data_IF_481590587998
#
_entry.id   IF_481590587998
#
_cell.length_a   1.000
_cell.length_b   1.000
_cell.length_c   1.000
_cell.angle_alpha   90.00
_cell.angle_beta   90.00
_cell.angle_gamma   90.00
#
_symmetry.space_group_name_H-M   'P 1'
#
loop_
_entity.id
_entity.type
_entity.pdbx_description
1 polymer ?
#
# COMPACT_ATOMS: atom_id res chain seq x y z
N UNK A 1 21.98 -22.76 3.33
CA UNK A 1 20.57 -21.45 2.42
C UNK A 1 20.00 -21.50 3.55
N UNK A 2 20.50 -19.91 4.31
CA UNK A 2 20.10 -19.41 4.66
C UNK A 2 19.07 -18.38 4.65
N UNK A 3 17.95 -17.78 5.03
CA UNK A 3 16.67 -17.24 5.04
C UNK A 3 17.03 -15.42 5.15
N UNK A 4 17.39 -14.96 3.77
CA UNK A 4 18.24 -14.31 3.60
C UNK A 4 17.92 -12.52 4.01
N UNK A 5 16.18 -12.36 4.19
CA UNK A 5 15.15 -11.87 4.44
C UNK A 5 13.63 -12.09 4.61
N UNK A 6 13.77 -12.87 5.82
CA UNK A 6 12.51 -13.06 6.62
C UNK A 6 11.20 -13.84 5.36
N UNK A 7 11.61 -13.94 4.53
CA UNK A 7 10.58 -15.30 3.35
C UNK A 7 10.15 -16.50 3.75
N UNK A 8 8.85 -15.34 3.56
CA UNK A 8 7.53 -17.15 3.45
C UNK A 8 6.80 -17.18 2.36
N UNK A 9 7.01 -18.11 1.68
CA UNK A 9 6.05 -17.93 0.21
C UNK A 9 4.80 -18.61 0.94
N UNK A 10 3.72 -18.27 0.38
CA UNK A 10 2.69 -18.16 0.21
C UNK A 10 2.15 -19.73 -0.91
N UNK A 11 2.03 -21.06 -0.75
CA UNK A 11 2.25 -22.11 -1.49
C UNK A 11 0.46 -23.02 -1.55
N UNK A 12 -0.30 -22.30 -0.97
CA UNK A 12 -1.81 -22.98 -0.67
C UNK A 12 -2.46 -22.19 -2.02
N UNK A 13 -2.24 -23.11 -3.36
CA UNK A 13 -3.33 -22.34 -4.37
C UNK A 13 -4.67 -21.70 -4.04
N UNK A 14 -5.55 -21.94 -3.59
CA UNK A 14 -6.77 -21.45 -3.40
C UNK A 14 -6.40 -20.28 -2.35
N UNK A 15 -5.70 -19.74 -1.59
CA UNK A 15 -5.02 -18.87 -1.29
C UNK A 15 -4.88 -17.85 -2.06
N UNK A 16 -3.64 -18.40 -2.98
CA UNK A 16 -3.23 -17.22 -4.18
C UNK A 16 -4.22 -17.16 -5.12
N UNK A 17 -5.45 -17.92 -5.41
CA UNK A 17 -6.39 -17.45 -6.12
C UNK A 17 -7.24 -16.45 -5.61
N UNK A 18 -7.94 -16.71 -4.57
CA UNK A 18 -8.26 -15.81 -3.85
C UNK A 18 -7.80 -14.03 -3.97
N UNK A 19 -6.00 -13.92 -3.70
CA UNK A 19 -5.73 -12.96 -3.79
C UNK A 19 -5.67 -12.37 -5.34
N UNK A 20 -5.79 -13.11 -6.23
CA UNK A 20 -6.07 -12.48 -7.04
C UNK A 20 -7.64 -11.79 -7.52
N UNK A 21 -8.44 -12.70 -7.22
CA UNK A 21 -10.33 -12.62 -7.19
C UNK A 21 -10.27 -11.60 -6.84
N UNK A 22 -9.75 -10.77 -5.54
CA UNK A 22 -10.05 -9.79 -4.45
C UNK A 22 -9.17 -8.88 -4.99
N UNK A 23 -8.14 -8.52 -6.03
CA UNK A 23 -7.62 -7.73 -6.78
C UNK A 23 -8.38 -6.92 -7.49
N UNK A 24 -9.78 -8.19 -8.35
CA UNK A 24 -10.78 -7.59 -9.31
C UNK A 24 -10.12 -7.13 -10.33
N UNK A 25 -8.84 -8.29 -10.97
CA UNK A 25 -8.13 -8.02 -12.02
C UNK A 25 -9.52 -8.17 -13.31
N UNK A 26 -9.10 -6.99 -14.29
CA UNK A 26 -10.10 -6.94 -15.52
C UNK A 26 -8.64 -7.14 -16.41
N UNK A 27 -8.97 -7.61 -17.87
CA UNK A 27 -7.96 -8.02 -19.00
C UNK A 27 -7.02 -6.47 -19.55
N UNK A 28 -5.87 -6.62 -18.98
CA UNK A 28 -4.95 -5.62 -19.46
C UNK A 28 -5.11 -4.62 -17.90
N UNK A 29 -5.49 -4.59 -16.89
CA UNK A 29 -4.80 -4.03 -15.35
C UNK A 29 -3.55 -3.70 -15.83
N UNK A 30 -3.14 -2.79 -15.08
CA UNK A 30 -1.59 -2.92 -14.63
C UNK A 30 -1.54 -3.53 -13.06
N UNK A 31 -1.25 -4.93 -12.72
CA UNK A 31 -0.77 -4.70 -11.30
C UNK A 31 1.04 -4.67 -10.82
N UNK A 32 1.00 -3.54 -10.44
CA UNK A 32 2.24 -4.06 -9.53
C UNK A 32 2.66 -4.83 -8.63
N UNK A 33 3.48 -5.85 -8.65
CA UNK A 33 3.59 -6.94 -7.63
C UNK A 33 4.35 -6.54 -6.06
N UNK A 34 4.40 -6.57 -5.53
CA UNK A 34 5.73 -6.59 -3.85
C UNK A 34 6.15 -7.93 -3.67
N UNK A 35 7.51 -7.86 -3.93
CA UNK A 35 7.90 -9.26 -3.46
C UNK A 35 6.98 -9.96 -4.05
N UNK A 36 7.49 -10.67 -5.92
CA UNK A 36 6.96 -11.45 -6.21
C UNK A 36 7.61 -13.20 -6.09
N UNK A 37 8.81 -13.07 -5.49
CA UNK A 37 9.66 -14.29 -5.00
C UNK A 37 10.16 -15.25 -5.91
N UNK A 38 9.41 -16.86 -5.90
CA UNK A 38 9.30 -17.65 -6.95
C UNK A 38 8.44 -17.12 -8.25
N UNK A 39 7.57 -16.18 -7.95
CA UNK A 39 6.44 -16.30 -8.92
C UNK A 39 5.22 -16.92 -8.52
N UNK A 40 5.01 -17.45 -7.06
CA UNK A 40 3.84 -18.34 -6.84
C UNK A 40 2.75 -17.27 -7.10
N UNK A 41 2.30 -15.93 -6.69
CA UNK A 41 1.49 -15.44 -6.91
C UNK A 41 1.09 -14.52 -8.36
N UNK A 42 2.11 -14.10 -8.81
CA UNK A 42 2.43 -13.55 -10.41
C UNK A 42 1.60 -14.47 -11.48
N UNK A 43 1.89 -15.74 -11.42
CA UNK A 43 0.77 -16.85 -11.96
C UNK A 43 -0.42 -16.65 -11.96
N UNK A 44 -1.21 -16.43 -10.94
CA UNK A 44 -2.92 -16.75 -11.13
C UNK A 44 -3.18 -15.07 -11.49
N UNK A 45 -2.12 -13.79 -10.84
CA UNK A 45 -1.78 -12.30 -11.91
C UNK A 45 -2.34 -12.56 -13.13
N UNK A 46 -0.88 -13.20 -13.60
CA UNK A 46 -1.11 -13.17 -15.37
C UNK A 46 -2.63 -14.14 -15.78
N UNK A 47 -2.44 -15.23 -15.27
CA UNK A 47 -4.19 -15.87 -15.81
C UNK A 47 -5.17 -15.24 -15.68
N UNK A 48 -5.53 -14.66 -14.63
CA UNK A 48 -6.23 -13.13 -14.56
C UNK A 48 -6.02 -12.10 -15.82
N UNK A 49 -5.17 -12.06 -16.61
CA UNK A 49 -5.10 -10.93 -17.53
C UNK A 49 -4.32 -9.89 -17.16
N UNK A 50 -3.92 -9.52 -16.56
CA UNK A 50 -3.21 -8.19 -15.43
C UNK A 50 -2.06 -8.01 -16.61
N UNK A 51 -0.90 -7.19 -16.39
CA UNK A 51 0.05 -6.65 -17.24
C UNK A 51 1.04 -6.19 -15.71
N UNK A 52 2.01 -7.38 -15.71
CA UNK A 52 2.56 -7.33 -13.81
C UNK A 52 4.41 -6.68 -14.07
N UNK A 53 3.85 -5.46 -13.54
CA UNK A 53 5.42 -4.79 -12.86
C UNK A 53 5.41 -5.37 -11.44
N UNK A 54 6.46 -6.27 -11.54
CA UNK A 54 7.41 -7.21 -10.20
C UNK A 54 8.69 -6.27 -9.43
N UNK A 55 8.04 -5.83 -8.56
CA UNK A 55 9.17 -5.21 -7.49
C UNK A 55 9.79 -6.37 -6.76
N UNK A 56 11.60 -6.93 -6.94
CA UNK A 56 11.92 -8.00 -6.10
C UNK A 56 13.26 -7.21 -5.86
N UNK A 57 13.42 -7.38 -4.37
CA UNK A 57 14.71 -7.12 -2.90
C UNK A 57 15.92 -8.05 -3.70
N UNK A 58 15.26 -9.23 -3.99
CA UNK A 58 16.23 -10.43 -3.66
C UNK A 58 17.00 -10.66 -5.51
N UNK A 59 17.57 -10.52 -5.55
CA UNK A 59 18.47 -9.80 -6.88
C UNK A 59 19.11 -11.38 -7.50
N UNK A 60 19.23 -12.54 -6.67
CA UNK A 60 19.02 -13.81 -7.37
C UNK A 60 17.67 -14.70 -7.32
N UNK A 61 16.84 -13.95 -7.44
CA UNK A 61 15.87 -14.25 -8.08
C UNK A 61 15.07 -13.69 -9.42
N UNK A 62 15.80 -12.78 -9.74
CA UNK A 62 15.40 -12.07 -10.98
C UNK A 62 15.85 -12.88 -12.19
N UNK A 63 17.04 -13.69 -12.03
CA UNK A 63 17.03 -14.24 -13.69
C UNK A 63 15.86 -15.64 -14.00
N UNK A 64 15.45 -16.00 -12.39
CA UNK A 64 14.74 -17.19 -12.71
C UNK A 64 13.34 -16.73 -12.93
N UNK A 65 12.54 -15.59 -12.48
CA UNK A 65 11.48 -15.20 -12.80
C UNK A 65 10.70 -14.33 -14.16
N UNK A 66 12.29 -14.09 -14.72
CA UNK A 66 12.76 -13.45 -16.07
C UNK A 66 12.19 -14.71 -17.30
N UNK A 67 13.24 -15.89 -16.45
CA UNK A 67 13.02 -16.82 -17.65
C UNK A 67 11.71 -17.87 -17.40
N UNK A 68 10.92 -17.98 -16.53
CA UNK A 68 9.87 -18.40 -16.35
C UNK A 68 8.80 -18.07 -16.94
N UNK A 69 8.54 -16.11 -17.24
CA UNK A 69 7.55 -15.73 -17.56
C UNK A 69 7.95 -14.49 -19.02
N UNK A 70 8.64 -15.37 -19.55
CA UNK A 70 9.35 -14.42 -20.52
C UNK A 70 8.42 -14.18 -21.64
N UNK A 71 7.43 -15.11 -21.84
CA UNK A 71 6.26 -15.26 -23.12
C UNK A 71 5.55 -13.93 -22.51
N UNK A 72 5.20 -14.00 -21.14
CA UNK A 72 4.06 -13.05 -20.93
C UNK A 72 4.00 -12.06 -20.45
N UNK A 73 2.99 -10.78 -20.22
CA UNK A 73 3.03 -9.26 -19.76
C UNK A 73 3.56 -9.21 -18.93
N UNK A 74 4.94 -9.81 -18.50
CA UNK A 74 5.45 -9.55 -16.83
C UNK A 74 6.30 -8.79 -17.32
N UNK A 75 7.18 -7.76 -16.52
CA UNK A 75 9.03 -7.28 -16.00
C UNK A 75 8.69 -7.58 -14.36
N UNK A 76 10.10 -7.55 -14.00
CA UNK A 76 10.70 -7.34 -12.64
C UNK A 76 11.96 -6.44 -12.67
N UNK A 77 11.69 -5.88 -11.74
CA UNK A 77 12.55 -4.58 -11.10
C UNK A 77 12.99 -4.62 -10.23
N UNK A 78 14.62 -4.95 -10.26
CA UNK A 78 15.37 -5.11 -9.04
C UNK A 78 15.19 -3.83 -7.54
N UNK A 79 15.23 -4.08 -6.48
CA UNK A 79 14.86 -2.90 -5.58
C UNK A 79 13.93 -3.04 -4.07
N UNK A 80 14.26 -1.79 -3.70
CA UNK A 80 13.59 -2.09 -2.20
C UNK A 80 12.09 -1.53 -2.73
N UNK A 81 10.89 -2.20 -2.71
CA UNK A 81 9.83 -1.74 -2.49
C UNK A 81 9.65 -0.10 -2.29
N UNK A 82 9.76 0.07 -0.91
CA UNK A 82 9.79 1.62 0.13
C UNK A 82 10.52 2.26 -1.09
N UNK A 83 11.58 2.31 -1.97
CA UNK A 83 12.42 3.45 -2.62
C UNK A 83 11.58 3.07 -4.34
N UNK A 84 11.57 2.28 -4.58
CA UNK A 84 11.14 1.96 -5.97
C UNK A 84 9.72 1.80 -6.47
N UNK A 85 8.71 1.98 -5.10
CA UNK A 85 7.27 1.70 -6.04
C UNK A 85 7.27 3.57 -6.06
N UNK A 86 7.55 4.22 -5.43
CA UNK A 86 7.41 6.06 -5.96
C UNK A 86 7.88 6.41 -7.50
N UNK A 87 9.28 5.88 -7.56
CA UNK A 87 9.99 5.69 -8.60
C UNK A 87 9.21 5.12 -10.01
N UNK A 88 8.59 4.24 -9.85
CA UNK A 88 7.99 3.48 -10.83
C UNK A 88 6.62 4.29 -10.97
N UNK A 89 5.85 4.47 -10.17
CA UNK A 89 3.86 5.16 -9.92
C UNK A 89 4.58 6.67 -10.93
N UNK A 90 5.77 7.33 -10.57
CA UNK A 90 6.14 8.53 -11.24
C UNK A 90 6.61 8.31 -12.84
N UNK A 91 7.40 7.05 -13.48
CA UNK A 91 7.34 6.72 -14.11
C UNK A 91 6.40 6.37 -15.37
N UNK A 92 5.51 5.54 -14.49
CA UNK A 92 4.13 5.48 -15.32
C UNK A 92 3.04 6.64 -15.60
N UNK A 93 3.13 7.55 -14.59
CA UNK A 93 2.62 8.64 -14.56
C UNK A 93 2.76 9.79 -15.67
N UNK A 94 4.80 9.79 -16.17
CA UNK A 94 4.89 10.48 -17.43
C UNK A 94 4.75 10.02 -18.61
N UNK A 95 4.63 8.40 -18.23
CA UNK A 95 4.38 7.64 -20.03
C UNK A 95 5.53 7.18 -19.83
N UNK A 96 7.00 7.04 -19.12
CA UNK A 96 8.35 6.69 -19.78
C UNK A 96 7.98 5.04 -19.56
N UNK A 97 6.96 4.70 -18.85
CA UNK A 97 7.06 3.07 -19.22
C UNK A 97 6.07 2.37 -20.42
N UNK A 98 6.72 1.72 -21.18
CA UNK A 98 5.75 1.43 -22.26
C UNK A 98 5.20 0.24 -21.84
N UNK A 99 4.07 -0.11 -21.72
CA UNK A 99 3.33 -1.65 -21.24
C UNK A 99 3.13 -2.59 -22.27
N UNK A 100 2.87 -2.05 -23.94
CA UNK A 100 2.58 -3.18 -24.51
C UNK A 100 4.40 -4.07 -24.89
N UNK A 101 4.91 -3.15 -24.86
CA UNK A 101 6.43 -4.04 -24.58
C UNK A 101 6.72 -4.73 -23.06
N UNK A 102 5.88 -4.83 -22.34
CA UNK A 102 5.93 -5.25 -20.95
C UNK A 102 6.13 -6.90 -21.52
N UNK A 103 8.08 -7.71 -21.90
CA UNK A 103 8.26 -8.67 -22.17
C UNK A 103 9.62 -8.52 -22.01
N UNK A 104 9.86 -9.22 -20.85
CA UNK A 104 11.70 -9.47 -20.08
C UNK A 104 12.02 -7.97 -19.44
N UNK A 105 13.03 -8.16 -19.05
CA UNK A 105 14.39 -7.56 -18.43
C UNK A 105 13.86 -6.32 -18.37
N UNK A 106 13.21 -5.39 -17.26
CA UNK A 106 13.72 -4.32 -17.25
C UNK A 106 14.82 -4.20 -16.27
N UNK A 107 15.98 -3.31 -16.56
CA UNK A 107 16.76 -3.28 -15.85
C UNK A 107 16.81 -1.63 -14.82
N UNK A 108 17.52 -1.74 -13.71
CA UNK A 108 17.63 -0.50 -13.60
C UNK A 108 18.71 0.23 -13.55
N UNK A 109 18.83 0.91 -13.80
CA UNK A 109 20.23 1.42 -14.04
C UNK A 109 19.97 2.99 -13.77
N UNK A 110 21.10 3.41 -13.31
CA UNK A 110 21.52 4.86 -12.45
C UNK A 110 20.58 5.83 -12.28
N UNK A 111 20.30 6.51 -10.98
CA UNK A 111 19.33 6.62 -10.04
C UNK A 111 18.32 7.14 -10.89
N UNK A 112 18.07 7.95 -11.65
CA UNK A 112 16.78 8.10 -12.35
C UNK A 112 16.20 7.37 -13.73
N UNK A 113 16.76 6.23 -14.16
CA UNK A 113 15.82 5.92 -15.42
C UNK A 113 15.43 4.17 -15.11
N UNK A 114 14.41 3.40 -14.57
CA UNK A 114 14.58 2.46 -15.03
C UNK A 114 14.22 2.69 -16.73
N UNK A 115 14.82 1.80 -17.42
CA UNK A 115 15.03 1.68 -18.35
C UNK A 115 14.13 0.31 -18.72
N UNK A 116 13.05 1.17 -18.16
CA UNK A 116 11.63 -0.60 -19.06
C UNK A 116 12.04 0.13 -20.68
N UNK A 117 11.41 -0.78 -21.20
CA UNK A 117 12.11 -0.87 -22.70
C UNK A 117 11.09 0.35 -23.85
N UNK A 118 12.19 1.20 -24.08
CA UNK A 118 11.92 2.39 -24.91
C UNK A 118 10.96 2.01 -26.25
N UNK A 119 9.91 2.13 -25.73
CA UNK A 119 9.10 2.49 -26.85
C UNK A 119 9.51 3.56 -27.56
N UNK A 120 9.74 3.63 -28.66
CA UNK A 120 9.93 4.43 -29.68
C UNK A 120 8.88 5.86 -29.58
N UNK A 121 9.86 6.73 -28.97
CA UNK A 121 8.91 8.30 -29.39
C UNK A 121 8.25 8.36 -30.86
N UNK A 122 6.97 8.09 -31.08
CA UNK A 122 6.60 8.51 -32.48
C UNK A 122 6.63 9.67 -32.62
N UNK A 123 7.67 10.36 -32.95
CA UNK A 123 8.21 11.24 -34.02
C UNK A 123 6.42 11.99 -34.70
N UNK A 124 6.02 11.96 -34.14
CA UNK A 124 4.27 12.78 -34.37
C UNK A 124 3.90 13.71 -33.93
N UNK A 125 3.74 15.02 -34.50
CA UNK A 125 3.90 16.43 -33.73
C UNK A 125 3.20 16.35 -32.14
N UNK A 126 3.81 17.33 -31.58
CA UNK A 126 3.42 17.52 -30.46
C UNK A 126 1.91 18.36 -30.21
N UNK A 127 1.04 17.26 -30.24
CA UNK A 127 -0.06 17.53 -29.64
C UNK A 127 -0.46 16.99 -28.27
N UNK A 128 -0.68 17.90 -27.68
CA UNK A 128 -1.04 17.74 -26.19
C UNK A 128 -1.88 17.04 -25.73
N UNK A 129 -1.61 15.60 -25.58
CA UNK A 129 -2.37 14.43 -25.40
C UNK A 129 -1.75 14.64 -23.73
N UNK A 130 -2.50 15.15 -23.19
CA UNK A 130 -2.71 14.66 -21.31
C UNK A 130 -3.16 12.98 -21.51
N UNK A 131 -2.40 12.23 -21.35
CA UNK A 131 -2.63 11.15 -21.65
C UNK A 131 -3.31 10.49 -20.24
N UNK A 132 -4.22 10.70 -19.28
CA UNK A 132 -4.79 10.20 -18.61
C UNK A 132 -3.82 9.24 -17.90
N UNK A 133 -3.78 8.89 -16.79
CA UNK A 133 -2.57 7.99 -16.58
C UNK A 133 -3.50 6.87 -16.17
N UNK A 134 -3.10 5.14 -17.10
CA UNK A 134 -3.60 3.98 -16.70
C UNK A 134 -3.76 4.02 -15.22
N UNK A 135 -5.25 3.33 -14.86
CA UNK A 135 -5.49 2.58 -13.69
C UNK A 135 -4.71 1.43 -12.91
N UNK A 136 -3.63 1.48 -11.88
CA UNK A 136 -3.19 0.40 -11.32
C UNK A 136 -3.36 -0.31 -10.20
N UNK A 137 -3.11 -1.52 -9.74
CA UNK A 137 -3.81 -1.93 -8.81
C UNK A 137 -1.93 -2.07 -7.80
N UNK A 138 -2.21 -2.64 -6.93
CA UNK A 138 -1.28 -3.40 -6.31
C UNK A 138 -1.49 -4.42 -5.37
N UNK A 139 -0.42 -5.60 -5.35
CA UNK A 139 -0.40 -6.68 -5.11
C UNK A 139 1.03 -7.18 -4.31
N UNK A 140 0.56 -8.43 -3.40
CA UNK A 140 1.51 -9.25 -2.90
C UNK A 140 1.67 -9.50 -1.54
N UNK A 141 2.65 -10.52 -1.12
CA UNK A 141 2.40 -11.10 0.02
C UNK A 141 4.32 -10.84 0.69
N UNK A 142 3.73 -9.80 1.74
CA UNK A 142 4.50 -8.86 2.23
C UNK A 142 5.18 -9.05 3.89
N UNK A 143 6.75 -9.10 3.31
CA UNK A 143 7.12 -9.19 4.34
C UNK A 143 6.99 -8.70 5.64
N UNK A 144 6.99 -9.33 6.60
CA UNK A 144 6.09 -8.75 8.03
C UNK A 144 6.78 -7.31 8.55
N UNK A 145 8.09 -7.56 8.30
CA UNK A 145 8.83 -6.00 9.16
C UNK A 145 8.63 -4.65 8.41
N UNK A 146 8.07 -5.00 6.90
CA UNK A 146 7.49 -4.02 6.07
C UNK A 146 6.66 -3.14 5.65
N UNK A 147 5.39 -4.03 6.05
CA UNK A 147 3.84 -3.61 6.29
C UNK A 147 3.60 -2.20 6.14
N UNK A 148 3.86 -1.82 8.04
CA UNK A 148 3.41 -0.58 7.75
C UNK A 148 4.24 0.86 7.39
N UNK A 149 5.52 0.24 6.80
CA UNK A 149 5.86 1.41 6.16
C UNK A 149 5.72 1.18 4.61
N UNK A 150 5.59 0.20 4.22
CA UNK A 150 5.03 0.28 2.49
C UNK A 150 3.35 0.89 2.49
N UNK A 151 2.46 0.69 3.71
CA UNK A 151 0.92 1.47 3.58
C UNK A 151 1.35 2.43 3.63
N UNK A 152 2.38 3.55 4.36
CA UNK A 152 3.01 4.72 4.51
C UNK A 152 3.07 5.14 3.14
N UNK A 153 3.98 4.62 2.21
CA UNK A 153 4.21 4.70 0.87
C UNK A 153 2.99 5.01 0.11
N UNK A 154 2.58 4.21 -0.27
CA UNK A 154 1.26 4.00 -0.99
C UNK A 154 0.43 5.12 -0.06
N UNK A 155 0.04 5.59 0.86
CA UNK A 155 -0.65 6.94 0.92
C UNK A 155 0.35 8.00 0.60
N UNK A 156 1.37 8.25 0.56
CA UNK A 156 2.13 9.36 0.13
C UNK A 156 2.32 9.38 -1.79
N UNK A 157 1.88 8.02 -2.22
CA UNK A 157 1.65 8.53 -3.43
C UNK A 157 1.25 9.77 -4.34
N UNK A 158 1.41 10.55 -5.07
CA UNK A 158 1.20 11.24 -6.07
C UNK A 158 -0.16 11.21 -6.43
N UNK A 159 -0.46 9.76 -7.12
CA UNK A 159 -0.97 8.78 -8.16
C UNK A 159 -1.36 7.49 -7.20
N UNK A 160 -2.09 7.41 -6.60
CA UNK A 160 -2.66 5.99 -5.70
C UNK A 160 -3.30 4.89 -6.38
N UNK A 161 -2.75 3.84 -5.92
CA UNK A 161 -3.58 2.37 -6.67
C UNK A 161 -5.30 2.94 -6.59
N UNK A 162 -6.16 2.00 -7.40
CA UNK A 162 -7.24 2.07 -7.38
C UNK A 162 -7.53 0.91 -6.23
N UNK A 163 -6.73 -0.38 -6.20
CA UNK A 163 -7.02 -1.08 -5.06
C UNK A 163 -5.61 -1.72 -4.68
N UNK A 164 -5.54 -2.13 -3.17
CA UNK A 164 -4.47 -2.64 -2.82
C UNK A 164 -4.84 -4.24 -1.89
N UNK A 165 -3.98 -5.49 -2.78
CA UNK A 165 -3.83 -6.67 -1.75
C UNK A 165 -3.04 -7.02 -1.93
N UNK A 166 -2.53 -7.75 0.06
CA UNK A 166 -1.73 -7.84 0.00
C UNK A 166 -1.96 -8.93 1.35
N UNK A 167 -1.00 -10.19 1.31
CA UNK A 167 -1.03 -10.63 2.30
C UNK A 167 0.06 -10.39 3.71
N UNK A 168 -0.70 -10.18 5.17
CA UNK A 168 0.18 -9.82 5.83
C UNK A 168 -0.28 -10.50 7.07
N UNK A 169 0.42 -10.04 8.21
CA UNK A 169 0.25 -10.85 9.36
C UNK A 169 -0.93 -10.84 9.98
N UNK A 170 -1.87 -11.44 10.74
CA UNK A 170 -3.38 -11.71 10.85
C UNK A 170 -3.68 -10.25 11.87
N UNK A 171 -2.88 -10.47 12.93
CA UNK A 171 -3.05 -9.39 14.10
C UNK A 171 -2.57 -7.89 13.30
N UNK A 172 -1.61 -7.59 12.15
CA UNK A 172 -1.63 -6.03 11.82
C UNK A 172 -3.10 -6.28 10.83
N UNK A 173 -3.63 -7.31 10.26
CA UNK A 173 -4.75 -6.92 9.09
C UNK A 173 -6.20 -6.20 10.27
N UNK A 174 -6.04 -7.15 11.65
CA UNK A 174 -6.79 -6.96 12.37
C UNK A 174 -6.86 -5.52 13.13
N UNK A 175 -5.58 -4.86 13.11
CA UNK A 175 -5.07 -3.34 13.50
C UNK A 175 -5.81 -2.53 12.38
N UNK A 176 -5.43 -2.77 11.18
CA UNK A 176 -5.64 -2.50 10.00
C UNK A 176 -6.96 -2.03 10.34
N UNK A 177 -8.08 -3.09 10.33
CA UNK A 177 -9.55 -3.02 10.54
C UNK A 177 -10.28 -2.61 11.43
N UNK A 178 -9.75 -1.81 12.78
CA UNK A 178 -9.94 -1.73 13.66
C UNK A 178 -10.60 -0.62 13.61
N UNK A 179 -12.02 -0.59 14.12
CA UNK A 179 -13.11 0.77 14.26
C UNK A 179 -13.16 1.13 15.66
N UNK A 180 -13.45 2.57 16.13
CA UNK A 180 -14.22 2.97 17.32
C UNK A 180 -14.96 1.76 18.02
N UNK A 181 -14.51 1.27 19.16
CA UNK A 181 -13.62 1.95 20.44
C UNK A 181 -12.18 1.45 20.34
N UNK A 182 -11.67 1.01 19.24
CA UNK A 182 -10.62 -0.01 19.05
C UNK A 182 -9.79 0.89 17.65
N UNK A 183 -9.97 2.42 17.59
CA UNK A 183 -9.45 3.15 16.71
C UNK A 183 -7.68 3.08 17.23
N UNK A 184 -7.11 3.07 16.39
CA UNK A 184 -5.15 3.19 16.59
C UNK A 184 -4.74 3.91 15.68
N UNK A 185 -3.10 4.24 15.58
CA UNK A 185 -2.66 4.94 14.65
C UNK A 185 -2.84 4.23 13.72
N UNK A 186 -2.35 2.83 13.63
CA UNK A 186 -2.31 2.32 12.38
C UNK A 186 -4.29 2.41 11.87
N UNK A 187 -5.06 1.74 11.58
CA UNK A 187 -6.04 2.40 11.81
C UNK A 187 -6.24 3.50 11.06
N UNK A 188 -6.14 4.89 11.98
CA UNK A 188 -7.00 5.59 11.14
C UNK A 188 -5.74 6.07 10.42
N UNK A 189 -4.59 5.92 10.13
CA UNK A 189 -3.00 6.27 8.65
C UNK A 189 -3.99 5.75 7.86
N UNK A 190 -4.67 4.30 7.80
CA UNK A 190 -4.86 3.08 6.63
C UNK A 190 -6.52 4.06 6.10
N UNK A 191 -7.07 3.82 6.91
CA UNK A 191 -8.58 4.11 6.92
C UNK A 191 -9.17 5.52 6.36
N UNK A 192 -7.55 6.58 6.33
CA UNK A 192 -7.90 7.76 6.04
C UNK A 192 -8.15 7.71 4.14
N UNK A 193 -7.30 6.55 3.60
CA UNK A 193 -7.03 6.97 2.41
C UNK A 193 -7.41 5.73 1.86
N UNK A 194 -8.10 4.55 2.45
CA UNK A 194 -8.93 3.28 1.69
C UNK A 194 -10.12 2.96 2.92
N UNK A 195 -10.47 2.28 2.60
CA UNK A 195 -11.41 1.28 3.14
C UNK A 195 -10.91 -0.40 3.09
N UNK A 196 -10.69 -0.65 4.19
CA UNK A 196 -9.86 -1.89 4.53
C UNK A 196 -11.06 -3.09 4.73
N UNK A 197 -10.90 -4.04 4.50
CA UNK A 197 -11.77 -5.40 4.73
C UNK A 197 -10.98 -6.67 4.68
N UNK A 198 -10.49 -7.56 5.59
CA UNK A 198 -10.31 -8.62 5.84
C UNK A 198 -10.31 -9.82 4.57
N UNK A 199 -10.12 -10.29 3.34
CA UNK A 199 -10.70 -11.09 2.79
C UNK A 199 -10.60 -12.28 3.52
N UNK A 200 -9.97 -12.79 3.98
CA UNK A 200 -9.69 -14.02 4.45
C UNK A 200 -8.70 -14.57 5.38
N UNK A 201 -8.82 -15.57 6.70
CA UNK A 201 -7.53 -15.97 7.22
C UNK A 201 -6.66 -16.92 6.16
N UNK A 202 -5.62 -16.61 6.51
CA UNK A 202 -4.46 -17.65 5.74
C UNK A 202 -3.15 -18.51 7.42
N UNK A 203 -3.84 -19.47 7.79
CA UNK A 203 -2.68 -20.61 8.35
C UNK A 203 -1.58 -20.45 7.66
N UNK A 204 -0.59 -20.04 8.76
CA UNK A 204 1.07 -20.55 8.44
C UNK A 204 1.34 -21.52 7.78
N UNK A 205 1.03 -23.13 7.96
CA UNK A 205 1.08 -23.95 7.07
C UNK A 205 0.67 -23.70 5.81
N UNK A 206 0.47 -23.03 5.35
CA UNK A 206 0.15 -22.53 3.92
C UNK A 206 1.00 -21.87 2.99
N UNK A 207 2.34 -21.68 4.04
CA UNK A 207 3.03 -20.84 3.57
C UNK A 207 4.71 -22.09 3.72
N UNK A 208 6.15 -22.02 3.03
CA UNK A 208 7.09 -22.86 3.08
C UNK A 208 8.19 -21.23 2.91
N UNK A 209 8.89 -21.53 3.80
CA UNK A 209 8.84 -22.00 5.14
C UNK A 209 7.69 -21.30 5.99
N UNK A 210 7.25 -22.05 7.19
CA UNK A 210 5.87 -21.46 7.85
C UNK A 210 6.78 -20.29 8.38
N UNK A 211 5.59 -19.45 8.59
CA UNK A 211 5.92 -18.42 9.77
C UNK A 211 5.54 -18.59 11.08
N UNK A 212 5.71 -18.34 12.22
CA UNK A 212 5.19 -18.23 13.45
C UNK A 212 3.65 -17.75 13.48
N UNK A 213 3.42 -16.81 13.30
CA UNK A 213 2.04 -16.66 13.81
C UNK A 213 1.24 -16.64 12.14
N UNK A 214 -0.26 -16.85 11.99
CA UNK A 214 -1.07 -16.93 11.08
C UNK A 214 -1.04 -15.27 10.17
N UNK A 215 -1.75 -15.58 9.32
CA UNK A 215 -1.34 -14.44 8.16
C UNK A 215 -3.02 -14.30 7.83
N UNK A 216 -3.06 -12.75 6.86
CA UNK A 216 -4.86 -12.88 6.51
C UNK A 216 -4.20 -11.94 5.34
N UNK A 217 -5.37 -11.99 4.46
CA UNK A 217 -5.05 -11.38 2.85
C UNK A 217 -6.48 -10.32 2.95
N UNK A 218 -5.98 -9.24 3.18
CA UNK A 218 -6.45 -8.06 3.18
C UNK A 218 -6.45 -7.31 1.86
N UNK A 219 -7.49 -6.49 1.58
CA UNK A 219 -8.16 -6.01 0.66
C UNK A 219 -8.50 -4.37 0.67
N UNK A 220 -7.98 -3.19 0.37
CA UNK A 220 -7.83 -1.96 0.63
C UNK A 220 -8.42 -1.47 -0.92
N UNK A 221 -9.62 -0.88 -0.48
CA UNK A 221 -10.19 0.12 -1.85
C UNK A 221 -10.40 1.21 -1.51
N UNK A 222 -9.36 1.80 -2.71
CA UNK A 222 -8.50 3.23 -1.96
C UNK A 222 -9.53 4.14 -2.33
N UNK A 223 -9.48 5.65 -1.73
CA UNK A 223 -10.93 6.14 -1.77
C UNK A 223 -10.03 7.85 -1.89
N UNK A 224 -11.05 9.09 -2.58
CA UNK A 224 -10.13 10.16 -2.54
C UNK A 224 -10.26 10.91 -1.14
N UNK A 225 -9.02 11.79 -0.87
CA UNK A 225 -8.78 12.34 0.25
C UNK A 225 -8.54 13.77 -0.37
N UNK A 226 -9.80 14.39 0.58
CA UNK A 226 -9.66 15.97 0.77
C UNK A 226 -8.42 16.64 1.08
N UNK A 227 -8.12 16.00 1.95
CA UNK A 227 -6.87 16.53 2.78
C UNK A 227 -5.62 16.47 2.43
N UNK A 228 -4.46 16.91 2.91
CA UNK A 228 -3.53 16.75 2.65
C UNK A 228 -3.02 15.47 3.59
N UNK A 229 -2.01 14.94 3.02
CA UNK A 229 -1.56 13.41 4.04
C UNK A 229 -0.92 13.72 5.18
N UNK A 230 -0.14 14.54 5.01
CA UNK A 230 1.54 14.59 5.74
C UNK A 230 0.76 15.74 6.97
N UNK A 231 0.15 16.86 6.52
CA UNK A 231 -0.85 17.22 7.54
C UNK A 231 -1.35 16.51 8.39
N UNK A 232 -2.20 15.73 8.03
CA UNK A 232 -3.35 14.02 8.55
C UNK A 232 -2.20 13.53 9.42
N UNK A 233 -1.42 13.13 8.89
CA UNK A 233 -0.27 12.16 9.28
C UNK A 233 0.11 12.71 10.82
N UNK A 234 0.66 13.95 11.11
CA UNK A 234 1.24 14.56 11.94
C UNK A 234 0.25 15.15 12.81
N UNK A 235 -0.68 14.95 12.14
CA UNK A 235 -2.27 15.48 13.55
C UNK A 235 -2.53 13.95 14.40
N UNK A 236 -2.57 13.09 13.45
CA UNK A 236 -2.87 11.62 14.45
C UNK A 236 -1.64 11.14 14.55
N UNK A 237 -0.22 11.26 14.39
CA UNK A 237 0.54 10.71 15.77
C UNK A 237 0.90 11.66 16.63
N UNK A 238 0.11 13.21 17.03
CA UNK A 238 0.10 13.53 18.00
C UNK A 238 -1.13 13.38 18.64
N UNK A 239 -2.11 12.89 17.93
CA UNK A 239 -3.27 12.39 18.70
C UNK A 239 -3.43 11.35 19.59
N UNK A 240 -2.15 10.43 18.80
CA UNK A 240 -2.20 8.95 19.74
C UNK A 240 -0.93 8.82 20.36
N UNK A 241 -0.21 10.34 20.52
CA UNK A 241 0.97 9.75 21.57
C UNK A 241 0.92 9.36 22.72
N UNK A 242 0.14 8.89 23.53
CA UNK A 242 -0.24 8.93 24.97
C UNK A 242 -1.85 7.82 24.61
N UNK A 243 -2.11 6.86 24.14
CA UNK A 243 -3.46 6.17 23.95
C UNK A 243 -4.27 5.91 24.89
N UNK A 244 -3.74 5.78 26.26
CA UNK A 244 -4.23 5.56 27.80
C UNK A 244 -4.71 7.40 28.17
N UNK A 245 -4.06 8.17 27.53
CA UNK A 245 -4.81 9.52 27.64
C UNK A 245 -5.90 10.04 27.00
N UNK A 246 -6.35 10.80 27.40
CA UNK A 246 -7.74 11.68 26.92
C UNK A 246 -7.29 12.06 25.81
N UNK A 247 -8.56 12.50 24.76
CA UNK A 247 -7.59 13.58 23.31
C UNK A 247 -6.91 15.07 23.91
N UNK A 248 -7.76 15.29 24.69
CA UNK A 248 -7.29 16.92 25.21
C UNK A 248 -5.89 16.84 25.76
N UNK A 249 -5.14 15.40 26.60
CA UNK A 249 -3.75 16.00 27.02
C UNK A 249 -2.71 14.96 25.86
N UNK A 250 -3.38 14.94 24.72
CA UNK A 250 -2.38 14.49 23.52
C UNK A 250 -2.73 15.37 23.38
N UNK A 251 -3.46 16.30 22.67
CA UNK A 251 -3.02 17.98 21.84
C UNK A 251 -3.01 18.76 22.51
N UNK A 252 -2.89 19.02 23.53
CA UNK A 252 -2.14 20.00 24.45
C UNK A 252 -0.82 20.14 24.03
N UNK A 253 0.26 21.33 23.28
CA UNK A 253 0.68 21.34 23.44
C UNK A 253 1.75 22.33 24.84
N UNK A 254 2.70 22.49 24.57
CA UNK A 254 3.69 23.41 25.27
C UNK A 254 2.77 25.12 25.10
N UNK A 255 2.40 25.39 24.03
CA UNK A 255 1.55 26.96 23.52
C UNK A 255 0.53 26.98 23.68
N UNK A 256 -0.54 25.41 23.92
CA UNK A 256 -1.69 25.65 23.60
C UNK A 256 -2.39 25.41 24.80
N UNK A 257 -3.47 26.33 25.57
CA UNK A 257 -3.66 25.97 26.43
C UNK A 257 -4.85 24.54 26.27
N UNK A 258 -5.05 23.80 27.47
CA UNK A 258 -6.04 22.58 27.67
C UNK A 258 -7.68 22.49 26.83
N UNK A 259 -7.80 24.18 27.77
CA UNK A 259 -9.46 24.75 27.18
C UNK A 259 -9.52 24.97 25.89
N UNK A 260 -8.38 25.74 25.02
CA UNK A 260 -8.89 25.46 23.53
C UNK A 260 -9.14 24.13 23.47
N UNK A 261 -8.67 23.20 23.41
CA UNK A 261 -8.95 21.75 22.84
C UNK A 261 -10.36 21.20 23.53
N UNK A 262 -10.49 21.56 24.68
CA UNK A 262 -11.82 21.21 25.53
C UNK A 262 -13.10 22.05 24.96
N UNK A 263 -12.61 23.21 24.50
CA UNK A 263 -13.86 23.92 23.94
C UNK A 263 -13.63 23.58 22.12
N UNK A 264 -12.92 23.20 21.48
CA UNK A 264 -13.27 22.19 20.16
C UNK A 264 -13.92 21.10 19.78
N UNK A 265 -13.89 20.24 20.84
CA UNK A 265 -14.65 18.57 21.73
C UNK A 265 -15.93 19.03 21.43
N UNK A 266 -16.20 20.26 22.50
CA UNK A 266 -17.07 20.52 22.81
C UNK A 266 -18.15 21.49 21.56
N UNK A 267 -17.85 22.03 20.64
CA UNK A 267 -18.09 22.08 19.60
C UNK A 267 -18.75 21.41 18.16
N UNK A 268 -17.66 19.85 18.63
CA UNK A 268 -18.16 19.32 17.66
C UNK A 268 -18.67 18.04 18.21
N UNK A 269 -19.29 17.96 19.43
CA UNK A 269 -19.70 16.94 20.10
C UNK A 269 -19.31 15.87 20.80
N UNK A 270 -17.47 15.92 21.29
CA UNK A 270 -17.41 15.17 21.69
C UNK A 270 -17.01 14.94 22.85
N UNK A 271 -17.32 14.04 23.64
CA UNK A 271 -16.55 14.47 25.72
C UNK A 271 -15.29 14.23 25.55
N UNK A 272 -14.74 15.40 26.39
CA UNK A 272 -13.68 15.20 26.81
C UNK A 272 -12.76 14.66 27.80
N UNK A 273 -13.15 13.40 28.10
CA UNK A 273 -13.33 11.92 28.65
C UNK A 273 -12.48 10.88 27.57
N UNK A 274 -13.34 11.21 26.64
CA UNK A 274 -12.79 10.43 25.39
C UNK A 274 -11.36 10.36 24.87
N UNK A 275 -11.13 8.84 24.83
CA UNK A 275 -9.77 8.54 24.20
C UNK A 275 -9.49 8.64 22.49
N UNK A 276 -8.04 8.71 22.36
CA UNK A 276 -7.85 8.48 20.57
C UNK A 276 -8.73 7.46 20.25
N UNK A 277 -8.53 6.32 20.63
CA UNK A 277 -9.47 4.81 20.49
C UNK A 277 -10.62 5.07 20.08
N UNK A 278 -11.82 5.89 21.00
CA UNK A 278 -13.01 6.33 20.70
C UNK A 278 -13.13 7.08 20.09
N UNK A 279 -12.79 7.12 18.74
CA UNK A 279 -12.97 8.64 17.60
C UNK A 279 -13.20 7.42 16.29
N UNK A 280 -14.46 7.97 15.62
CA UNK A 280 -14.25 7.34 14.18
C UNK A 280 -13.54 8.43 13.17
N UNK A 281 -13.45 7.58 12.25
CA UNK A 281 -12.62 8.27 10.74
C UNK A 281 -13.06 9.59 10.67
N UNK A 282 -14.09 9.61 10.89
CA UNK A 282 -15.17 10.94 10.85
C UNK A 282 -14.97 12.14 12.26
N UNK A 283 -15.07 11.79 13.06
CA UNK A 283 -14.31 12.65 14.34
C UNK A 283 -12.94 12.97 14.25
N UNK A 284 -12.19 11.85 13.41
CA UNK A 284 -10.98 12.25 13.68
C UNK A 284 -10.16 13.46 12.40
N UNK A 285 -11.12 13.46 11.75
CA UNK A 285 -11.06 14.14 10.49
C UNK A 285 -11.35 15.45 10.81
N UNK A 286 -12.73 15.83 11.63
CA UNK A 286 -13.38 16.54 11.87
C UNK A 286 -12.53 17.64 12.61
N UNK A 287 -12.18 16.88 14.14
CA UNK A 287 -11.47 17.46 14.87
C UNK A 287 -9.75 17.98 14.03
N UNK A 288 -8.82 17.61 13.26
CA UNK A 288 -8.03 17.66 12.38
C UNK A 288 -8.23 19.24 12.16
N UNK A 289 -9.31 19.54 10.96
CA UNK A 289 -10.01 19.89 10.63
C UNK A 289 -10.67 21.84 11.35
N UNK A 290 -10.61 21.24 12.67
CA UNK A 290 -10.80 22.46 13.95
C UNK A 290 -9.89 22.59 14.33
N UNK A 291 -8.93 22.03 14.95
CA UNK A 291 -7.72 21.97 15.60
C UNK A 291 -6.98 23.02 14.70
N UNK A 292 -6.61 22.97 13.26
CA UNK A 292 -6.07 23.85 12.54
C UNK A 292 -6.67 25.11 12.09
N UNK A 293 -7.80 25.48 11.90
CA UNK A 293 -8.67 26.75 12.47
C UNK A 293 -7.60 27.25 13.87
N UNK A 294 -7.05 28.22 13.55
CA UNK A 294 -6.12 29.13 14.40
C UNK A 294 -7.22 30.68 14.55
#
# INVERSE_FOLDING_TARGET
>A
MGQRLGQHFLINNEKLENVAKALGIRKRDIVIEVGPGHGELTQYLLDAGAQIIALERDTQLIPALRKKFAKEKFTVIGGNALETLPIIVNALSEGRVCLDEIQGAGEACDRDVVMLPRGRKREGNAVDRQTEMPSYKIAGNIPYYITGYLLRVIEELEQKPTRVVMTIQKEVAERICAKAPQMNLLAASVQFWANPDIVESVPKKDFNPPPKVDSATIRLDVQPTEEDSKKYYTFIKKLFTQPRKTIANNLTGKEEGKERVIKILNEIGIDERKRPQDLSMEEIVILMKKYDKK
#
